data_IF_364664835510
#
_entry.id   IF_364664835510
#
_cell.length_a   1.000
_cell.length_b   1.000
_cell.length_c   1.000
_cell.angle_alpha   90.00
_cell.angle_beta   90.00
_cell.angle_gamma   90.00
#
_symmetry.space_group_name_H-M   'P 1'
#
loop_
_entity.id
_entity.type
_entity.pdbx_description
1 polymer ?
#
# COMPACT_ATOMS: atom_id res chain seq x y z
N UNK A 1 -12.09 9.68 -10.92
CA UNK A 1 -10.97 10.75 -9.80
C UNK A 1 -9.73 9.87 -9.48
N UNK A 2 -8.68 10.31 -9.95
CA UNK A 2 -7.14 10.01 -9.39
C UNK A 2 -6.13 10.55 -8.14
N UNK A 3 -5.39 9.95 -7.48
CA UNK A 3 -3.90 10.26 -7.37
C UNK A 3 -2.88 9.69 -7.28
N UNK A 4 -1.51 10.59 -7.68
CA UNK A 4 -0.38 9.82 -7.83
C UNK A 4 0.24 9.40 -6.43
N UNK A 5 1.34 8.32 -6.95
CA UNK A 5 2.28 7.76 -5.63
C UNK A 5 3.55 8.01 -6.37
N UNK A 6 4.68 8.59 -5.73
CA UNK A 6 6.02 8.54 -5.83
C UNK A 6 6.88 7.79 -5.88
N UNK A 7 6.88 6.53 -6.75
CA UNK A 7 7.75 5.07 -6.39
C UNK A 7 9.32 5.27 -5.80
N UNK A 8 9.78 5.87 -5.22
CA UNK A 8 10.53 6.89 -5.12
C UNK A 8 12.07 5.63 -4.30
N UNK A 9 12.13 4.17 -5.27
CA UNK A 9 13.09 3.68 -5.08
C UNK A 9 13.98 3.03 -6.23
N UNK A 10 14.95 2.85 -5.64
CA UNK A 10 15.98 2.28 -6.83
C UNK A 10 15.14 1.22 -7.68
N UNK A 11 15.30 0.63 -8.88
CA UNK A 11 14.78 -0.56 -9.60
C UNK A 11 16.04 -0.90 -9.97
N UNK A 12 16.07 -2.18 -9.53
CA UNK A 12 16.94 -3.42 -9.87
C UNK A 12 16.62 -4.60 -10.83
N UNK A 13 17.53 -5.47 -11.12
CA UNK A 13 17.20 -6.79 -11.72
C UNK A 13 16.25 -7.71 -10.91
N UNK A 14 16.28 -7.32 -9.74
CA UNK A 14 15.39 -8.69 -8.41
C UNK A 14 14.11 -9.17 -9.25
N UNK A 15 13.70 -9.14 -9.92
CA UNK A 15 12.82 -9.66 -10.50
C UNK A 15 12.52 -10.71 -11.69
N UNK A 16 14.06 -10.00 -12.07
CA UNK A 16 15.00 -10.82 -13.28
C UNK A 16 15.91 -12.00 -12.70
N UNK A 17 16.10 -12.25 -11.35
CA UNK A 17 16.92 -12.98 -10.60
C UNK A 17 18.63 -12.70 -10.35
N UNK A 18 18.19 -11.10 -11.12
CA UNK A 18 19.48 -10.35 -10.73
C UNK A 18 19.84 -9.49 -9.59
N UNK A 19 19.40 -9.64 -8.60
CA UNK A 19 19.24 -8.65 -7.61
C UNK A 19 20.43 -7.64 -7.02
N UNK A 20 21.39 -7.93 -7.63
CA UNK A 20 22.68 -6.77 -7.65
C UNK A 20 22.75 -5.58 -8.78
N UNK A 21 22.03 -5.94 -10.16
CA UNK A 21 21.67 -5.13 -11.02
C UNK A 21 21.16 -3.83 -10.99
N UNK A 22 21.36 -2.89 -10.93
CA UNK A 22 21.18 -1.59 -10.71
C UNK A 22 20.22 -1.54 -12.50
N UNK A 23 18.91 -1.05 -12.60
CA UNK A 23 18.66 -0.75 -13.93
C UNK A 23 18.14 0.80 -14.04
N UNK A 24 17.68 1.49 -12.94
CA UNK A 24 17.64 3.17 -12.87
C UNK A 24 18.06 3.28 -11.14
N UNK A 25 18.94 3.69 -10.85
CA UNK A 25 19.28 4.64 -9.71
C UNK A 25 18.25 5.57 -9.14
N UNK A 26 17.51 5.39 -8.22
CA UNK A 26 16.52 6.34 -7.41
C UNK A 26 17.72 7.35 -6.94
N UNK A 27 18.07 8.39 -7.35
CA UNK A 27 18.64 9.76 -6.60
C UNK A 27 18.08 10.68 -6.34
N UNK A 28 18.76 11.38 -4.98
CA UNK A 28 18.38 12.76 -4.62
C UNK A 28 19.19 13.64 -4.76
N UNK A 29 19.31 14.56 -6.20
CA UNK A 29 20.32 15.88 -6.38
C UNK A 29 19.75 17.20 -5.20
N UNK A 30 19.11 17.28 -4.92
CA UNK A 30 18.57 18.67 -4.07
C UNK A 30 17.50 18.85 -4.45
N UNK A 31 17.73 20.23 -3.65
CA UNK A 31 16.38 21.00 -3.92
C UNK A 31 15.65 21.42 -4.87
N UNK A 32 16.86 21.90 -5.65
CA UNK A 32 16.35 21.85 -7.12
C UNK A 32 15.56 21.47 -8.42
N UNK A 33 15.72 19.73 -7.72
CA UNK A 33 15.44 18.75 -8.30
C UNK A 33 13.93 18.38 -7.82
N UNK A 34 14.02 18.64 -6.37
CA UNK A 34 12.42 18.72 -5.82
C UNK A 34 11.26 20.02 -6.35
N UNK A 35 11.98 20.94 -6.68
CA UNK A 35 11.46 22.02 -7.40
C UNK A 35 10.99 21.58 -8.55
N UNK A 36 11.84 21.00 -9.55
CA UNK A 36 11.43 20.38 -11.10
C UNK A 36 10.19 19.73 -10.72
N UNK A 37 10.77 18.56 -9.88
CA UNK A 37 9.78 17.40 -9.66
C UNK A 37 8.29 18.35 -9.06
N UNK A 38 8.33 18.87 -8.39
CA UNK A 38 7.06 19.64 -7.79
C UNK A 38 5.91 20.47 -8.95
N UNK A 39 6.86 20.79 -9.86
CA UNK A 39 6.17 21.73 -11.18
C UNK A 39 6.00 20.60 -12.28
N UNK A 40 6.35 19.36 -12.05
CA UNK A 40 5.68 18.52 -13.37
C UNK A 40 4.56 17.87 -12.49
N UNK A 41 4.12 17.37 -11.47
CA UNK A 41 2.82 17.06 -10.43
C UNK A 41 2.37 18.46 -10.53
N UNK A 42 2.64 19.61 -10.62
CA UNK A 42 1.53 20.47 -10.19
C UNK A 42 0.20 20.21 -11.69
N UNK A 43 0.70 19.67 -12.44
CA UNK A 43 -0.23 19.77 -13.96
C UNK A 43 -0.92 18.96 -13.55
N UNK A 44 -0.77 17.50 -12.99
CA UNK A 44 -1.82 16.53 -12.17
C UNK A 44 -2.72 17.31 -11.02
N UNK A 45 -1.87 17.76 -9.87
CA UNK A 45 -2.61 18.65 -9.05
C UNK A 45 -3.72 19.33 -9.36
N UNK A 46 -3.56 19.98 -10.74
CA UNK A 46 -4.38 21.12 -11.61
C UNK A 46 -5.88 19.94 -11.81
N UNK A 47 -5.75 19.06 -12.07
CA UNK A 47 -6.73 18.24 -12.81
C UNK A 47 -7.94 18.22 -11.77
N UNK A 48 -9.36 18.38 -12.62
CA UNK A 48 -10.51 19.06 -11.68
C UNK A 48 -10.80 17.16 -11.25
N UNK A 49 -10.22 16.03 -11.62
CA UNK A 49 -10.32 14.96 -11.63
C UNK A 49 -9.39 13.92 -10.43
N UNK A 50 -8.57 14.92 -9.85
CA UNK A 50 -7.68 15.18 -8.90
C UNK A 50 -8.06 14.67 -7.32
N UNK A 51 -8.06 13.47 -7.12
CA UNK A 51 -8.10 13.47 -5.52
C UNK A 51 -7.91 14.20 -4.04
N UNK A 52 -8.43 15.15 -3.82
CA UNK A 52 -8.33 15.95 -2.90
C UNK A 52 -8.69 15.44 -1.34
N UNK A 53 -8.00 16.16 -0.29
CA UNK A 53 -8.70 16.29 1.07
C UNK A 53 -8.48 17.25 1.56
N UNK A 54 -9.88 18.04 2.28
CA UNK A 54 -10.06 19.62 2.79
C UNK A 54 -9.38 20.44 1.63
N UNK A 55 -9.71 19.84 0.04
CA UNK A 55 -9.09 20.96 -0.89
C UNK A 55 -7.83 20.57 -1.68
N UNK A 56 -6.56 20.09 -0.91
CA UNK A 56 -5.11 19.86 -0.89
C UNK A 56 -5.20 18.38 -1.92
N UNK A 57 -4.82 18.56 -2.93
CA UNK A 57 -4.39 17.36 -3.52
C UNK A 57 -4.01 15.93 -2.90
N UNK A 58 -3.71 14.87 -2.52
CA UNK A 58 -3.20 13.93 -2.08
C UNK A 58 -1.91 13.39 -3.08
N UNK A 59 -0.85 13.44 -2.29
CA UNK A 59 0.23 12.78 -3.12
C UNK A 59 1.05 11.84 -2.25
N UNK A 60 1.44 10.42 -2.47
CA UNK A 60 1.77 9.95 -1.92
C UNK A 60 3.16 9.83 -1.92
N UNK A 61 4.16 9.25 -0.96
CA UNK A 61 5.22 9.07 -1.44
C UNK A 61 5.53 7.67 -0.97
N UNK A 62 6.08 6.51 -1.32
CA UNK A 62 6.29 5.20 -1.21
C UNK A 62 7.11 4.56 -0.31
N UNK A 63 8.56 5.56 -0.16
CA UNK A 63 9.35 5.33 0.86
C UNK A 63 9.72 6.17 1.54
N UNK A 64 8.74 6.78 2.43
CA UNK A 64 9.38 8.18 2.85
C UNK A 64 10.72 8.20 3.75
N UNK A 65 11.35 7.26 4.40
CA UNK A 65 12.12 6.91 5.35
C UNK A 65 13.58 7.28 4.09
N UNK A 66 13.23 6.84 2.99
CA UNK A 66 14.60 6.63 2.04
C UNK A 66 15.02 8.23 1.79
N UNK A 67 14.07 9.29 2.10
CA UNK A 67 14.54 10.44 2.39
C UNK A 67 15.33 11.43 3.27
N UNK A 68 16.28 11.40 3.55
CA UNK A 68 16.83 11.97 4.57
C UNK A 68 16.41 13.57 5.48
N UNK A 69 16.46 14.48 4.04
CA UNK A 69 15.64 14.98 4.37
C UNK A 69 14.38 15.34 4.39
N UNK A 70 13.48 14.48 4.35
CA UNK A 70 12.19 14.63 4.10
C UNK A 70 11.36 15.70 4.39
N UNK A 71 11.20 16.28 5.83
CA UNK A 71 10.40 17.34 6.19
C UNK A 71 11.05 18.60 5.85
N UNK A 72 12.04 18.67 5.06
CA UNK A 72 12.40 20.24 4.27
C UNK A 72 11.83 20.02 2.70
N UNK A 73 11.83 18.92 2.55
CA UNK A 73 10.83 18.08 0.81
C UNK A 73 9.72 18.65 1.05
N UNK A 74 8.84 18.49 2.18
CA UNK A 74 7.55 18.19 2.19
C UNK A 74 7.03 19.82 2.54
N UNK A 75 7.78 20.11 3.27
CA UNK A 75 7.46 22.26 3.64
C UNK A 75 7.59 22.83 2.32
N UNK A 76 8.94 22.29 1.57
CA UNK A 76 9.22 23.10 0.44
C UNK A 76 8.14 23.02 -0.51
N UNK A 77 7.99 21.97 -0.69
CA UNK A 77 6.47 21.42 -1.73
C UNK A 77 5.29 22.15 -1.40
N UNK A 78 4.72 22.04 0.25
CA UNK A 78 4.02 22.77 0.26
C UNK A 78 3.64 24.89 0.02
N UNK A 79 5.20 25.21 0.46
CA UNK A 79 5.25 26.01 0.21
C UNK A 79 4.95 26.96 -1.22
N UNK A 80 5.87 25.87 -2.71
CA UNK A 80 5.25 25.75 -3.44
C UNK A 80 3.87 26.09 -4.17
N UNK A 81 3.73 25.02 -3.51
CA UNK A 81 1.95 24.60 -3.50
C UNK A 81 1.42 25.94 -3.29
N UNK A 82 1.19 26.29 -2.52
CA UNK A 82 0.65 27.69 -2.03
C UNK A 82 1.02 28.89 -2.64
N UNK A 83 2.32 28.85 -3.31
CA UNK A 83 2.65 30.31 -4.53
C UNK A 83 1.77 29.79 -5.68
N UNK A 84 1.67 28.48 -5.68
CA UNK A 84 0.58 27.83 -7.22
C UNK A 84 -0.40 28.16 -6.69
N UNK A 85 -1.29 28.59 -5.94
CA UNK A 85 -2.61 29.07 -5.56
C UNK A 85 -3.16 27.68 -4.67
N UNK A 86 -2.48 26.71 -4.73
CA UNK A 86 -2.97 25.55 -4.04
C UNK A 86 -3.39 25.87 -2.66
N UNK A 87 -4.69 25.29 -1.98
CA UNK A 87 -4.45 25.27 -0.52
C UNK A 87 -3.00 24.26 0.59
N UNK A 88 -2.71 23.83 -0.41
CA UNK A 88 -1.06 22.95 -0.08
C UNK A 88 -1.12 21.92 -0.52
N UNK A 89 -0.65 20.61 0.37
CA UNK A 89 -0.57 19.62 -0.10
C UNK A 89 -1.21 18.76 0.68
N UNK A 90 -2.08 17.19 0.35
CA UNK A 90 -2.20 16.37 1.70
C UNK A 90 -1.44 15.34 1.73
N UNK A 91 -0.22 14.91 1.65
CA UNK A 91 0.91 14.05 1.87
C UNK A 91 0.88 12.81 2.33
N UNK A 92 1.24 11.69 2.25
CA UNK A 92 0.61 10.30 2.36
C UNK A 92 1.79 9.74 2.60
N UNK A 93 2.24 9.16 3.42
CA UNK A 93 3.60 7.88 3.52
C UNK A 93 2.98 6.72 3.25
N UNK A 94 3.47 5.48 2.43
CA UNK A 94 2.85 4.26 2.60
C UNK A 94 3.70 3.93 3.64
N UNK A 95 3.51 3.23 4.41
CA UNK A 95 4.13 2.62 5.87
C UNK A 95 4.11 0.59 5.76
N UNK A 96 4.91 0.44 5.75
CA UNK A 96 4.86 -1.28 5.19
C UNK A 96 5.55 -2.01 7.12
N UNK A 97 5.99 -1.17 7.84
CA UNK A 97 6.63 -2.08 9.14
C UNK A 97 6.31 -0.96 10.95
N UNK A 98 5.81 0.02 10.69
CA UNK A 98 5.90 0.89 11.39
C UNK A 98 4.31 1.52 12.40
N UNK A 99 4.40 1.75 13.37
CA UNK A 99 3.44 2.90 13.58
C UNK A 99 3.98 4.10 13.89
N UNK A 100 5.01 4.37 13.26
CA UNK A 100 5.44 5.66 13.14
C UNK A 100 4.40 6.93 12.99
N UNK A 101 4.39 7.98 13.68
CA UNK A 101 3.82 9.34 13.26
C UNK A 101 4.03 9.89 12.32
N UNK A 102 3.30 10.03 11.53
CA UNK A 102 3.57 10.19 9.78
C UNK A 102 3.95 12.29 9.85
N UNK A 103 3.62 12.46 11.14
CA UNK A 103 4.17 14.15 11.29
C UNK A 103 5.48 14.32 11.52
N UNK A 104 6.17 13.04 12.17
CA UNK A 104 7.78 13.22 12.08
C UNK A 104 8.44 13.03 10.52
N UNK A 105 7.87 13.16 9.39
CA UNK A 105 8.44 12.90 8.30
C UNK A 105 7.63 14.13 7.68
N UNK A 106 6.87 14.91 8.10
CA UNK A 106 6.09 16.37 7.74
C UNK A 106 4.86 15.38 6.66
N UNK A 107 4.44 14.76 6.83
CA UNK A 107 3.16 13.91 6.18
C UNK A 107 1.45 14.19 7.47
N UNK A 108 0.94 14.16 6.04
CA UNK A 108 0.03 14.58 6.81
C UNK A 108 -1.12 13.00 7.10
N UNK A 109 -0.66 12.23 7.04
CA UNK A 109 -1.03 10.62 6.68
C UNK A 109 0.05 9.75 6.36
N UNK A 110 -1.05 8.41 7.24
CA UNK A 110 0.15 7.07 6.30
C UNK A 110 -1.06 6.13 6.02
N UNK A 111 -0.25 4.90 4.43
CA UNK A 111 -0.83 3.90 4.34
C UNK A 111 -0.76 3.00 5.12
N UNK A 112 -1.51 2.18 5.99
CA UNK A 112 -1.58 1.07 6.71
C UNK A 112 -1.14 0.29 5.89
N UNK A 113 -0.23 -0.16 5.28
CA UNK A 113 0.17 -1.27 4.36
C UNK A 113 1.02 -2.46 5.05
N UNK A 114 0.36 -3.12 5.65
CA UNK A 114 0.98 -4.65 6.59
C UNK A 114 1.28 -5.53 5.88
N UNK A 115 2.30 -5.82 5.42
CA UNK A 115 3.25 -7.41 5.19
C UNK A 115 2.97 -7.67 6.50
N UNK A 116 2.99 -9.84 6.82
CA UNK A 116 3.05 -10.78 7.48
C UNK A 116 4.88 -10.35 7.63
N UNK A 117 5.31 -10.04 8.76
CA UNK A 117 6.96 -10.06 9.11
C UNK A 117 6.86 -11.52 9.06
N UNK A 118 8.29 -12.06 8.58
CA UNK A 118 9.12 -13.32 8.41
C UNK A 118 8.53 -14.19 9.93
N UNK A 119 8.12 -13.43 10.97
CA UNK A 119 7.80 -14.35 12.08
C UNK A 119 6.91 -14.22 12.42
N UNK A 120 5.46 -14.16 11.56
CA UNK A 120 4.43 -14.58 11.54
C UNK A 120 4.13 -16.03 10.83
N UNK A 121 5.14 -16.97 11.57
CA UNK A 121 4.85 -18.47 10.94
C UNK A 121 3.74 -18.75 11.15
N UNK A 122 2.90 -19.26 10.23
CA UNK A 122 1.83 -20.16 11.09
C UNK A 122 2.69 -21.67 11.02
N UNK A 123 2.36 -22.35 11.96
CA UNK A 123 3.56 -23.46 12.29
C UNK A 123 2.59 -24.85 12.32
N UNK A 124 1.68 -24.49 12.19
CA UNK A 124 0.93 -25.95 12.34
C UNK A 124 0.14 -26.51 11.06
N UNK A 125 -0.54 -25.74 9.96
CA UNK A 125 -1.05 -26.03 8.48
C UNK A 125 -0.47 -26.74 7.61
N UNK A 126 0.75 -27.20 7.13
CA UNK A 126 1.88 -27.44 6.63
C UNK A 126 3.00 -28.31 7.02
N UNK A 127 2.53 -29.25 7.51
CA UNK A 127 3.96 -30.44 8.16
C UNK A 127 4.33 -30.67 7.19
N UNK A 128 3.90 -31.27 5.68
CA UNK A 128 5.01 -31.65 4.63
C UNK A 128 6.06 -30.71 4.44
N UNK A 129 5.65 -29.26 4.96
CA UNK A 129 6.36 -28.17 4.54
C UNK A 129 7.64 -28.30 5.43
N UNK A 130 7.09 -28.20 7.01
CA UNK A 130 8.19 -28.61 7.94
C UNK A 130 8.98 -29.89 7.79
N UNK A 131 8.58 -31.08 6.69
CA UNK A 131 9.09 -31.90 6.50
C UNK A 131 10.74 -31.49 5.10
N UNK A 132 9.81 -30.94 4.66
CA UNK A 132 10.95 -30.58 3.11
C UNK A 132 12.28 -29.78 3.95
N UNK A 133 11.16 -28.59 4.80
CA UNK A 133 12.66 -27.54 5.08
C UNK A 133 13.48 -28.80 6.36
N UNK A 134 13.14 -29.76 6.88
CA UNK A 134 14.33 -30.69 7.43
C UNK A 134 15.08 -31.28 6.85
N UNK A 135 15.01 -31.44 5.31
CA UNK A 135 16.15 -31.84 3.96
C UNK A 135 16.49 -31.09 3.68
N UNK A 136 16.74 -29.72 3.84
CA UNK A 136 17.12 -28.13 3.89
C UNK A 136 17.12 -27.88 2.29
N UNK A 137 15.88 -28.34 2.07
CA UNK A 137 15.24 -27.46 0.81
C UNK A 137 14.43 -26.43 1.20
N UNK A 138 14.82 -24.89 0.65
CA UNK A 138 14.37 -23.78 1.19
C UNK A 138 12.91 -23.84 0.43
N UNK A 139 12.19 -22.67 0.81
CA UNK A 139 10.69 -23.12 0.68
C UNK A 139 9.95 -21.90 0.63
N UNK A 140 8.96 -21.28 -0.06
CA UNK A 140 8.59 -20.01 -0.05
C UNK A 140 7.74 -20.07 1.29
N UNK A 141 7.30 -18.48 2.06
CA UNK A 141 6.69 -18.14 2.81
C UNK A 141 5.38 -18.51 2.81
N UNK A 142 5.04 -19.36 3.52
CA UNK A 142 3.33 -19.54 3.41
C UNK A 142 2.53 -18.83 4.80
N UNK A 143 1.28 -17.76 4.67
CA UNK A 143 0.45 -17.38 5.30
C UNK A 143 -0.92 -17.74 4.88
N UNK A 144 -1.77 -18.43 6.18
CA UNK A 144 -3.16 -18.74 6.07
C UNK A 144 -3.62 -17.35 5.72
N UNK A 145 -4.74 -16.79 4.86
CA UNK A 145 -5.15 -15.54 4.97
C UNK A 145 -6.32 -15.49 5.42
N UNK A 146 -6.87 -16.52 6.30
CA UNK A 146 -7.51 -16.42 7.11
C UNK A 146 -7.22 -15.77 8.49
N UNK A 147 -5.59 -15.81 9.15
CA UNK A 147 -5.35 -15.71 10.18
C UNK A 147 -4.78 -14.42 9.89
N UNK A 148 -3.79 -13.99 8.50
CA UNK A 148 -3.75 -12.56 7.81
C UNK A 148 -4.81 -11.67 8.05
N UNK A 149 -6.09 -11.48 7.95
CA UNK A 149 -6.59 -10.43 7.63
C UNK A 149 -6.70 -10.38 9.22
N UNK A 150 -6.76 -11.11 10.29
CA UNK A 150 -6.81 -10.49 11.36
C UNK A 150 -5.95 -9.38 11.90
N UNK A 151 -4.50 -9.56 11.51
CA UNK A 151 -3.57 -8.54 11.45
C UNK A 151 -3.32 -7.45 10.33
N UNK A 152 -3.87 -7.72 9.26
CA UNK A 152 -3.67 -6.88 8.02
C UNK A 152 -4.31 -5.31 8.35
N UNK A 153 -5.58 -5.63 9.09
CA UNK A 153 -6.36 -3.89 9.46
C UNK A 153 -6.22 -4.29 10.82
N UNK A 154 -5.60 -3.70 11.79
CA UNK A 154 -5.49 -2.95 13.14
C UNK A 154 -7.41 -2.60 13.56
N UNK A 155 -7.72 -3.20 14.65
CA UNK A 155 -8.85 -2.74 15.82
C UNK A 155 -8.51 -1.31 15.94
N UNK A 156 -7.49 -1.16 16.32
CA UNK A 156 -7.57 0.48 17.09
C UNK A 156 -6.95 1.54 15.94
N UNK A 157 -7.44 2.36 15.97
CA UNK A 157 -7.14 3.66 15.33
C UNK A 157 -5.62 4.04 15.65
N UNK A 158 -4.55 4.49 15.16
CA UNK A 158 -3.58 4.89 15.88
C UNK A 158 -3.61 7.07 16.25
N UNK A 159 -3.04 7.23 17.21
CA UNK A 159 -3.49 8.51 17.49
C UNK A 159 -3.02 9.26 16.24
N UNK A 160 -2.80 9.22 15.28
CA UNK A 160 -2.57 10.39 13.87
C UNK A 160 -3.14 9.64 12.69
N UNK A 161 -3.64 10.37 11.49
CA UNK A 161 -3.92 9.94 10.36
C UNK A 161 -3.91 8.55 9.48
N UNK A 162 -4.60 7.56 9.42
CA UNK A 162 -3.87 6.40 9.16
C UNK A 162 -5.36 5.67 8.19
N UNK A 163 -5.20 5.59 6.23
CA UNK A 163 -5.99 4.69 5.89
C UNK A 163 -5.19 3.32 6.01
N UNK A 164 -6.29 2.62 6.32
CA UNK A 164 -6.27 0.94 5.85
C UNK A 164 -6.40 0.87 4.70
N UNK A 165 -5.14 -0.36 4.21
CA UNK A 165 -4.83 -0.96 3.40
C UNK A 165 -5.22 -2.49 3.01
N UNK A 166 -5.85 -3.01 2.18
CA UNK A 166 -6.39 -3.88 1.97
C UNK A 166 -5.36 -4.64 1.09
N UNK A 167 -5.55 -6.37 0.86
CA UNK A 167 -4.33 -7.13 -0.05
C UNK A 167 -5.42 -8.48 -0.24
N UNK A 168 -6.08 -8.19 -1.30
CA UNK A 168 -6.72 -9.13 -1.67
C UNK A 168 -6.45 -10.73 -1.79
N UNK A 169 -4.73 -10.96 -2.15
CA UNK A 169 -4.54 -12.36 -2.64
C UNK A 169 -2.72 -11.57 -2.42
N UNK A 170 -1.94 -12.56 -2.56
CA UNK A 170 -0.65 -12.55 -3.01
C UNK A 170 0.16 -14.01 -3.33
N UNK A 171 1.11 -13.90 -4.22
CA UNK A 171 1.75 -15.19 -4.65
C UNK A 171 2.86 -14.10 -5.38
N UNK A 172 3.86 -14.50 -5.00
CA UNK A 172 5.09 -13.60 -5.22
C UNK A 172 6.51 -14.80 -6.27
N UNK A 173 5.87 -16.02 -6.03
CA UNK A 173 6.54 -17.24 -6.28
C UNK A 173 7.13 -17.44 -7.77
N UNK A 174 6.31 -16.68 -8.82
CA UNK A 174 6.44 -16.69 -9.84
C UNK A 174 8.03 -15.53 -10.39
N UNK A 175 7.94 -14.71 -8.79
CA UNK A 175 9.24 -13.63 -9.02
C UNK A 175 10.34 -14.10 -8.56
N UNK A 176 10.12 -14.46 -7.35
CA UNK A 176 11.13 -14.76 -6.01
C UNK A 176 11.29 -16.20 -5.25
N UNK A 177 10.36 -17.21 -6.50
CA UNK A 177 10.82 -18.53 -6.39
C UNK A 177 10.58 -18.95 -4.87
N UNK A 178 11.35 -19.73 -4.16
CA UNK A 178 11.36 -20.16 -3.03
C UNK A 178 11.89 -18.88 -2.26
N UNK A 179 12.56 -17.54 -2.32
CA UNK A 179 12.35 -16.61 -1.43
C UNK A 179 10.54 -15.95 -1.39
N UNK A 180 9.72 -16.39 -2.22
CA UNK A 180 8.57 -15.50 -2.02
C UNK A 180 8.05 -16.06 -1.06
N UNK A 181 6.78 -14.96 -0.37
CA UNK A 181 5.47 -15.47 0.05
C UNK A 181 4.06 -15.27 -0.70
N UNK A 182 3.48 -16.16 -0.09
CA UNK A 182 1.80 -16.90 -0.44
C UNK A 182 1.07 -16.94 0.40
N UNK A 183 -0.21 -16.12 0.05
CA UNK A 183 -1.10 -15.92 1.11
C UNK A 183 -1.97 -17.23 0.86
N UNK A 184 -2.10 -18.11 1.35
CA UNK A 184 -2.89 -19.58 1.15
C UNK A 184 -4.10 -19.35 2.12
N UNK A 185 -5.30 -20.12 0.93
CA UNK A 185 -6.68 -20.42 1.59
C UNK A 185 -7.57 -19.10 1.50
N UNK A 186 -7.54 -17.97 0.40
CA UNK A 186 -7.88 -17.20 0.14
C UNK A 186 -8.63 -17.58 -0.82
N UNK A 187 -10.06 -16.52 -0.07
CA UNK A 187 -11.69 -16.62 -0.69
C UNK A 187 -12.64 -15.20 -0.67
N UNK A 188 -13.36 -14.97 -1.67
CA UNK A 188 -14.12 -14.21 -1.95
C UNK A 188 -15.06 -13.86 -0.39
N UNK A 189 -15.25 -14.32 0.62
CA UNK A 189 -16.08 -14.06 1.49
C UNK A 189 -15.22 -13.55 2.28
N UNK A 190 -13.84 -13.78 2.98
CA UNK A 190 -12.70 -13.43 3.41
C UNK A 190 -12.11 -12.23 2.82
N UNK A 191 -11.73 -12.08 1.50
CA UNK A 191 -11.80 -10.69 1.58
C UNK A 191 -12.88 -9.30 1.63
N UNK A 192 -14.03 -9.65 1.29
CA UNK A 192 -15.36 -9.22 2.07
C UNK A 192 -15.29 -8.64 3.49
N UNK A 193 -15.20 -9.69 4.27
CA UNK A 193 -14.39 -9.41 5.95
C UNK A 193 -13.36 -8.77 5.84
N UNK A 194 -12.15 -8.57 5.22
CA UNK A 194 -11.33 -7.85 5.37
C UNK A 194 -11.65 -6.26 4.89
N UNK A 195 -12.47 -6.29 3.81
CA UNK A 195 -12.73 -5.17 3.42
C UNK A 195 -13.58 -3.93 4.22
N UNK A 196 -14.78 -5.14 4.78
CA UNK A 196 -15.45 -4.69 5.87
C UNK A 196 -14.95 -3.92 7.38
N UNK A 197 -14.11 -4.34 7.86
CA UNK A 197 -13.36 -3.97 8.90
C UNK A 197 -12.75 -2.73 8.63
N UNK A 198 -12.30 -2.89 7.20
CA UNK A 198 -11.49 -2.22 6.81
C UNK A 198 -12.90 -0.45 7.01
N UNK A 199 -13.54 -1.03 6.71
CA UNK A 199 -15.10 0.23 6.13
C UNK A 199 -15.36 0.67 7.04
N UNK A 200 -15.72 -0.40 8.30
CA UNK A 200 -15.79 -0.05 9.81
C UNK A 200 -14.58 0.84 10.52
N UNK A 201 -13.15 0.70 10.23
CA UNK A 201 -12.19 1.62 10.49
C UNK A 201 -12.22 3.01 10.44
N UNK A 202 -12.92 3.60 9.00
CA UNK A 202 -12.86 4.62 8.39
C UNK A 202 -14.26 5.21 8.83
N UNK A 203 -15.67 4.72 8.91
CA UNK A 203 -16.78 4.95 9.17
C UNK A 203 -17.05 6.57 9.38
N UNK A 204 -16.47 6.15 10.87
CA UNK A 204 -16.15 7.62 11.69
C UNK A 204 -15.76 8.75 11.42
N UNK A 205 -14.67 8.78 10.21
CA UNK A 205 -13.86 9.92 9.82
C UNK A 205 -14.80 10.81 9.24
N UNK A 206 -14.30 12.40 8.74
CA UNK A 206 -15.15 12.86 7.78
C UNK A 206 -14.72 12.30 6.71
N UNK A 207 -15.96 12.77 5.38
CA UNK A 207 -16.08 12.22 4.78
C UNK A 207 -15.31 12.09 3.00
N UNK A 208 -14.12 13.15 3.30
CA UNK A 208 -12.87 13.08 2.42
C UNK A 208 -12.05 11.98 3.01
N UNK A 209 -11.88 12.14 4.41
CA UNK A 209 -10.78 10.83 4.82
C UNK A 209 -11.34 9.44 4.83
N UNK A 210 -12.32 9.47 4.40
CA UNK A 210 -12.94 7.79 4.42
C UNK A 210 -12.10 6.83 3.34
N UNK A 211 -11.05 6.79 3.65
CA UNK A 211 -10.39 6.30 1.97
C UNK A 211 -10.01 5.03 2.49
N UNK A 212 -9.92 4.10 1.76
CA UNK A 212 -9.24 2.85 1.85
C UNK A 212 -8.68 2.48 0.74
N UNK A 213 -7.12 2.04 0.57
CA UNK A 213 -6.27 1.60 0.00
C UNK A 213 -6.37 0.32 -0.53
N UNK A 214 -6.43 -0.13 -2.00
CA UNK A 214 -6.25 -1.74 -2.42
C UNK A 214 -5.08 -1.99 -3.01
N UNK A 215 -4.27 -2.69 -2.27
CA UNK A 215 -3.37 -2.97 -3.00
C UNK A 215 -3.32 -4.58 -3.59
N UNK A 216 -3.61 -5.09 -4.85
CA UNK A 216 -3.40 -3.71 -5.96
C UNK A 216 -5.06 -4.17 -6.97
N UNK A 217 -4.96 -3.00 -8.23
CA UNK A 217 -6.27 -3.31 -9.07
C UNK A 217 -5.60 -5.02 -9.95
N UNK A 218 -4.25 -4.81 -10.53
CA UNK A 218 -3.42 -5.48 -11.73
C UNK A 218 -2.59 -6.32 -11.35
N UNK A 219 -1.40 -6.22 -10.20
CA UNK A 219 -0.61 -6.82 -9.69
C UNK A 219 -0.28 -8.23 -10.00
N UNK A 220 -0.85 -8.82 -11.37
CA UNK A 220 -0.65 -9.89 -11.36
C UNK A 220 0.81 -10.75 -11.26
N UNK A 221 2.48 -9.81 -11.30
CA UNK A 221 3.09 -11.06 -11.52
C UNK A 221 3.39 -11.10 -9.52
N UNK A 222 2.63 -10.27 -8.77
CA UNK A 222 2.38 -11.38 -7.63
C UNK A 222 1.46 -11.75 -7.25
N UNK A 223 0.58 -12.21 -7.96
CA UNK A 223 -0.53 -12.84 -7.85
C UNK A 223 -1.72 -11.51 -6.92
N UNK A 224 -1.28 -10.30 -7.16
CA UNK A 224 -1.97 -9.65 -6.17
C UNK A 224 -2.91 -8.58 -7.02
N UNK A 225 -4.44 -8.68 -7.41
CA UNK A 225 -5.25 -8.11 -8.21
C UNK A 225 -6.32 -8.41 -7.62
N UNK A 226 -7.27 -7.66 -8.30
CA UNK A 226 -8.90 -7.32 -8.39
C UNK A 226 -9.71 -7.52 -10.03
N UNK A 227 -8.96 -6.79 -10.85
CA UNK A 227 -9.00 -7.22 -12.29
C UNK A 227 -9.63 -8.35 -12.55
N UNK A 228 -10.53 -8.69 -13.20
CA UNK A 228 -11.47 -9.51 -13.72
C UNK A 228 -10.48 -11.04 -14.19
N UNK A 229 -10.85 -12.15 -13.64
CA UNK A 229 -9.91 -12.85 -13.81
C UNK A 229 -11.00 -14.33 -14.32
N UNK A 230 -10.23 -15.49 -14.86
CA UNK A 230 -10.69 -16.84 -15.69
C UNK A 230 -11.24 -17.41 -14.81
N UNK A 231 -10.68 -17.47 -13.20
CA UNK A 231 -11.19 -18.02 -11.86
C UNK A 231 -12.58 -17.69 -11.22
N UNK A 232 -12.27 -16.40 -11.01
CA UNK A 232 -13.31 -15.84 -9.99
C UNK A 232 -14.31 -14.53 -10.52
N UNK A 233 -14.05 -14.29 -12.44
CA UNK A 233 -14.78 -13.58 -12.30
C UNK A 233 -14.60 -12.45 -12.33
N UNK A 234 -15.83 -11.64 -11.99
CA UNK A 234 -16.01 -10.25 -11.11
C UNK A 234 -16.22 -10.55 -9.57
N UNK A 235 -15.94 -11.71 -9.02
CA UNK A 235 -16.63 -11.54 -7.89
C UNK A 235 -15.56 -10.70 -6.71
N UNK A 236 -14.91 -10.40 -7.04
CA UNK A 236 -13.82 -9.41 -6.14
C UNK A 236 -14.63 -8.04 -6.27
N UNK A 237 -14.75 -7.46 -7.64
CA UNK A 237 -15.84 -6.11 -7.44
C UNK A 237 -17.50 -6.09 -7.31
N UNK A 238 -17.71 -7.44 -6.82
CA UNK A 238 -19.16 -7.61 -6.49
C UNK A 238 -19.00 -7.72 -4.81
N UNK A 239 -17.87 -8.37 -4.56
CA UNK A 239 -17.66 -8.16 -3.05
C UNK A 239 -17.38 -6.82 -2.50
N UNK A 240 -16.74 -5.74 -3.25
CA UNK A 240 -16.78 -4.55 -3.31
C UNK A 240 -17.51 -3.76 -3.10
N UNK A 241 -18.87 -4.02 -4.06
CA UNK A 241 -20.19 -3.32 -4.58
C UNK A 241 -20.62 -3.82 -2.48
N UNK A 242 -20.76 -5.12 -2.73
CA UNK A 242 -22.06 -5.47 -1.49
C UNK A 242 -21.29 -5.10 -0.69
N UNK A 243 -19.86 -5.04 0.06
CA UNK A 243 -19.36 -4.30 1.50
C UNK A 243 -20.13 -3.11 1.95
N UNK A 244 -19.89 -2.09 0.69
CA UNK A 244 -20.18 -1.05 0.81
C UNK A 244 -21.24 -0.58 1.20
N UNK A 245 -22.09 -1.26 -0.18
CA UNK A 245 -23.86 -1.09 0.50
C UNK A 245 -23.99 -1.46 1.84
N UNK A 246 -23.55 -2.75 2.70
CA UNK A 246 -23.81 -3.24 3.90
C UNK A 246 -23.90 -2.58 4.43
N UNK A 247 -22.16 -1.57 4.45
CA UNK A 247 -21.63 -0.75 5.49
C UNK A 247 -22.53 0.73 5.75
N UNK A 248 -23.46 0.94 4.49
CA UNK A 248 -24.49 2.50 4.54
C UNK A 248 -25.21 2.35 4.82
N UNK A 249 -25.65 0.91 5.59
CA UNK A 249 -27.17 0.67 5.63
C UNK A 249 -27.43 0.09 7.48
N UNK A 250 -26.38 0.33 7.94
CA UNK A 250 -26.11 0.16 9.34
C UNK A 250 -25.54 1.17 10.02
#
# INVERSE_FOLDING_TARGET
PFCLCWANQTWTGIWHGAPGRILIEQTYPGMEDHEKHFYELLKAFRDTRYITVDGKPVFLIYRPTDLLNIQQVTNFWRELAIKEGLPGLHLVGVSHYSDDDPAQFGLDAVVDQRMPGKSAHIPSEYPLLKLQALFGKKLPTIYSYKHLINNLIKKDNPPFESYPCIIPNWDNTPRSGTNGIVFKGVTIPLFKEQLKRALNRVKSKQSEKNIIFIKAWNEWAEGNYIEPDLENGRQYLEAIKEAIKETHHD
#
